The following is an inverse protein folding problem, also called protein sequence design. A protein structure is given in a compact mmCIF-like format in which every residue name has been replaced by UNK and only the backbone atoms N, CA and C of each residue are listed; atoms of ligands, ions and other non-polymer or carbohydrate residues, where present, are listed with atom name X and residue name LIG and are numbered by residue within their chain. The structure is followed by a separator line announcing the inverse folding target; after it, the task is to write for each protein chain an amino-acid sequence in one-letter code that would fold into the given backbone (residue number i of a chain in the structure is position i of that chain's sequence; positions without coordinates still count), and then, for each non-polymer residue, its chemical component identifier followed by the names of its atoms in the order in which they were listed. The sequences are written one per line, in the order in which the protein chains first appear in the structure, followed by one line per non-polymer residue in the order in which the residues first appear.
data_IF_560441968248
#
_entry.id   IF_560441968248
#
_cell.length_a   1.000
_cell.length_b   1.000
_cell.length_c   1.000
_cell.angle_alpha   90.00
_cell.angle_beta   90.00
_cell.angle_gamma   90.00
#
_symmetry.space_group_name_H-M   'P 1'
#
loop_
_entity.id
_entity.type
_entity.pdbx_description
1 polymer ?
#
# COMPACT_ATOMS: atom_id res chain seq x y z
N UNK A 1 13.48 -14.62 3.40
CA UNK A 1 14.69 -14.18 3.91
C UNK A 1 14.52 -12.45 2.40
N UNK A 2 14.24 -12.79 1.39
CA UNK A 2 14.48 -11.47 0.59
C UNK A 2 13.70 -10.48 0.87
N UNK A 3 12.23 -10.59 1.15
CA UNK A 3 11.41 -9.85 1.43
C UNK A 3 11.98 -8.87 3.15
N UNK A 4 12.16 -9.92 4.02
CA UNK A 4 12.72 -9.16 5.61
C UNK A 4 14.17 -8.22 5.01
N UNK A 5 14.68 -8.57 3.95
CA UNK A 5 15.90 -7.86 4.36
C UNK A 5 15.74 -6.64 3.13
N UNK A 6 14.64 -6.61 2.34
CA UNK A 6 14.00 -5.60 1.59
C UNK A 6 13.68 -4.64 2.54
N UNK A 7 12.62 -4.92 3.41
CA UNK A 7 11.55 -4.03 4.36
C UNK A 7 13.08 -3.34 5.32
N UNK A 8 14.33 -4.19 6.01
CA UNK A 8 15.12 -3.46 6.34
C UNK A 8 15.69 -2.41 5.78
N UNK A 9 16.04 -2.34 4.31
CA UNK A 9 16.52 -1.78 3.92
C UNK A 9 15.78 -0.82 3.06
N UNK A 10 14.29 -0.89 3.28
CA UNK A 10 13.46 0.33 2.88
C UNK A 10 13.43 1.24 4.31
N UNK A 11 13.67 0.85 5.17
CA UNK A 11 13.50 1.37 6.68
C UNK A 11 14.63 2.26 7.26
N UNK A 12 15.67 1.91 6.31
CA UNK A 12 17.25 2.49 7.03
C UNK A 12 17.23 3.84 5.65
N UNK A 13 16.79 3.69 4.36
CA UNK A 13 16.70 4.00 3.60
C UNK A 13 15.85 5.28 4.01
N UNK A 14 14.86 5.30 4.44
CA UNK A 14 13.74 5.94 4.45
C UNK A 14 13.85 7.32 5.56
N UNK A 15 14.87 6.37 6.64
CA UNK A 15 15.77 7.79 7.90
C UNK A 15 16.74 8.33 7.31
N UNK A 16 17.25 8.13 6.36
CA UNK A 16 18.36 8.58 5.43
C UNK A 16 17.85 9.72 3.90
N UNK A 17 17.07 9.32 3.24
CA UNK A 17 16.43 10.02 2.04
C UNK A 17 16.05 11.38 2.72
N UNK A 18 16.61 12.41 1.83
CA UNK A 18 16.21 13.06 2.01
C UNK A 18 15.04 14.00 1.33
N UNK A 19 14.25 15.15 1.92
CA UNK A 19 13.14 15.33 0.76
C UNK A 19 13.34 16.32 -0.27
N UNK A 20 12.49 15.52 -1.60
CA UNK A 20 12.93 16.73 -3.03
C UNK A 20 13.03 17.99 -2.89
N UNK A 21 12.24 18.68 -1.89
CA UNK A 21 11.51 20.24 -2.26
C UNK A 21 12.05 20.98 -0.91
N UNK A 22 12.74 19.77 -0.14
CA UNK A 22 12.80 20.40 1.99
C UNK A 22 14.24 19.61 2.16
N UNK A 23 14.82 20.64 2.73
CA UNK A 23 16.41 20.63 3.14
C UNK A 23 16.01 19.74 4.58
N UNK A 24 15.44 18.31 4.98
CA UNK A 24 15.21 17.47 5.96
C UNK A 24 14.78 16.17 5.56
N UNK A 25 15.03 15.41 6.44
CA UNK A 25 14.80 13.75 6.20
C UNK A 25 13.53 13.99 5.49
N UNK A 26 13.13 12.53 4.69
CA UNK A 26 11.46 12.33 4.57
C UNK A 26 11.05 11.81 5.94
N UNK A 27 11.58 11.49 6.93
CA UNK A 27 11.64 10.86 8.18
C UNK A 27 10.63 12.21 8.96
N UNK A 28 11.51 12.88 8.79
CA UNK A 28 11.43 14.23 9.74
C UNK A 28 10.46 14.93 9.43
N UNK A 29 10.20 14.89 7.73
CA UNK A 29 8.82 15.14 7.22
C UNK A 29 7.37 14.70 7.60
N UNK A 30 7.74 13.53 7.44
CA UNK A 30 6.37 12.92 7.57
C UNK A 30 6.30 12.53 8.66
N UNK A 31 6.94 12.81 9.94
CA UNK A 31 6.92 12.97 11.59
C UNK A 31 6.02 14.58 11.78
N UNK A 32 6.42 15.61 11.14
CA UNK A 32 4.95 16.71 11.20
C UNK A 32 4.03 16.77 10.65
N UNK A 33 3.71 15.91 9.79
CA UNK A 33 2.60 16.10 8.76
C UNK A 33 1.83 14.89 9.49
N UNK A 34 2.36 13.63 10.40
CA UNK A 34 1.17 12.91 10.92
C UNK A 34 0.44 13.19 11.74
N UNK A 35 0.44 14.54 12.51
CA UNK A 35 -0.52 14.84 13.32
C UNK A 35 -1.54 15.99 12.76
N UNK A 36 -1.11 16.17 11.27
CA UNK A 36 -2.58 16.64 10.39
C UNK A 36 -3.40 16.15 9.57
N UNK A 37 -2.54 14.54 9.60
CA UNK A 37 -3.84 13.12 8.95
C UNK A 37 -4.55 13.21 9.86
N UNK A 38 -5.93 13.01 8.74
CA UNK A 38 -7.07 12.16 9.54
C UNK A 38 -6.65 10.93 9.96
N UNK A 39 -7.49 10.86 11.11
CA UNK A 39 -7.43 9.45 11.83
C UNK A 39 -7.93 8.52 10.89
N UNK A 40 -7.24 7.47 10.83
CA UNK A 40 -7.32 6.36 10.44
C UNK A 40 -8.84 5.71 10.86
N UNK A 41 -9.77 5.58 9.98
CA UNK A 41 -11.27 5.00 10.34
C UNK A 41 -10.97 3.84 10.88
N UNK A 42 -11.92 1.97 10.49
CA UNK A 42 -11.90 1.06 10.44
C UNK A 42 -10.66 0.75 9.70
N UNK A 43 -9.82 -0.18 10.25
CA UNK A 43 -9.12 -0.95 9.81
C UNK A 43 -9.50 -1.74 8.68
N UNK A 44 -8.55 -1.66 7.74
CA UNK A 44 -9.00 -2.95 6.75
C UNK A 44 -9.04 -4.21 7.39
N UNK A 45 -10.51 -5.15 7.55
CA UNK A 45 -10.90 -6.25 7.81
C UNK A 45 -10.01 -7.46 6.87
N UNK A 46 -9.57 -7.48 5.84
CA UNK A 46 -9.55 -8.36 4.84
C UNK A 46 -10.01 -8.76 3.59
N UNK A 47 -10.04 -9.94 2.78
CA UNK A 47 -10.81 -10.18 1.66
C UNK A 47 -11.76 -10.66 1.41
N UNK A 48 -13.10 -10.59 1.18
CA UNK A 48 -14.14 -11.35 1.45
C UNK A 48 -14.02 -12.21 0.03
N UNK A 49 -13.73 -13.74 -0.08
CA UNK A 49 -13.59 -14.35 -1.27
C UNK A 49 -14.93 -14.48 -1.86
N UNK A 50 -15.16 -14.80 -3.04
CA UNK A 50 -16.14 -15.08 -3.87
C UNK A 50 -16.19 -15.88 -4.65
N UNK A 51 -16.59 -17.58 -4.89
CA UNK A 51 -16.44 -17.90 -6.00
C UNK A 51 -17.48 -17.56 -7.44
N UNK A 52 -16.90 -16.96 -8.14
CA UNK A 52 -17.33 -16.95 -9.29
C UNK A 52 -16.73 -17.65 -10.32
N UNK A 53 -18.04 -18.28 -11.65
CA UNK A 53 -17.88 -18.90 -12.71
C UNK A 53 -16.84 -18.21 -13.70
N UNK A 54 -15.79 -18.57 -13.95
CA UNK A 54 -14.92 -18.03 -15.16
C UNK A 54 -15.62 -18.18 -16.34
N UNK A 55 -15.54 -17.37 -17.46
CA UNK A 55 -16.40 -17.78 -18.91
C UNK A 55 -15.43 -18.18 -19.67
N UNK A 56 -15.98 -18.76 -20.50
CA UNK A 56 -14.80 -19.48 -21.98
C UNK A 56 -13.49 -18.86 -21.89
N UNK A 57 -13.70 -17.54 -21.79
CA UNK A 57 -12.96 -16.20 -22.74
C UNK A 57 -11.99 -15.71 -21.22
N UNK A 58 -12.10 -16.97 -20.50
CA UNK A 58 -11.31 -15.85 -18.87
C UNK A 58 -11.70 -15.22 -18.45
N UNK A 59 -12.89 -14.57 -18.30
CA UNK A 59 -13.24 -13.52 -17.65
C UNK A 59 -14.77 -13.72 -16.34
N UNK A 60 -13.42 -12.95 -15.76
CA UNK A 60 -14.88 -13.28 -14.36
C UNK A 60 -15.59 -11.82 -13.66
N UNK A 61 -16.91 -11.84 -14.17
CA UNK A 61 -18.05 -10.71 -13.71
C UNK A 61 -18.44 -10.60 -12.07
N UNK A 62 -18.00 -9.67 -11.43
CA UNK A 62 -17.60 -9.25 -10.07
C UNK A 62 -17.90 -7.84 -9.96
N UNK A 63 -19.04 -7.26 -9.25
CA UNK A 63 -19.72 -5.81 -9.07
C UNK A 63 -19.80 -4.98 -9.59
N UNK A 64 -20.29 -5.75 -11.32
CA UNK A 64 -20.46 -4.85 -12.84
C UNK A 64 -19.21 -4.71 -13.45
N UNK A 65 -17.90 -5.36 -13.17
CA UNK A 65 -16.90 -5.08 -13.53
C UNK A 65 -16.41 -6.94 -14.58
N UNK A 66 -15.76 -6.42 -15.38
CA UNK A 66 -15.12 -7.84 -15.73
C UNK A 66 -13.61 -7.69 -15.69
N UNK A 67 -13.17 -9.09 -15.15
CA UNK A 67 -11.52 -8.98 -14.78
C UNK A 67 -10.91 -10.31 -15.67
N UNK A 68 -10.18 -10.25 -15.78
CA UNK A 68 -9.10 -11.11 -16.55
C UNK A 68 -8.49 -11.79 -16.01
N UNK A 69 -8.46 -13.06 -15.49
CA UNK A 69 -7.37 -14.31 -14.72
C UNK A 69 -6.89 -15.08 -16.16
#
# INVERSE_FOLDING_TARGET
ALNAWLEARCLDCWERLQHIELARSIAEVHASERSHLMVPGRPFDGFVEQTKRVSPTCLIQFEGNRYSV
#
